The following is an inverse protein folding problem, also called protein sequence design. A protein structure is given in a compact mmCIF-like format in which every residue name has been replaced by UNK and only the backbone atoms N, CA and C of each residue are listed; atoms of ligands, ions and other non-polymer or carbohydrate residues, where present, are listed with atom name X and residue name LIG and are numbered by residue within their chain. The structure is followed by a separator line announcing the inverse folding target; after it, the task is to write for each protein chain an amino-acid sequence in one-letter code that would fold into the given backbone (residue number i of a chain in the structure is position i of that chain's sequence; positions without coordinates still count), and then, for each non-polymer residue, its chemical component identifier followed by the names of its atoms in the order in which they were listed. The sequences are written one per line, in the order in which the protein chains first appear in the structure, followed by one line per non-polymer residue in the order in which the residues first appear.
data_IF_501142394679
#
_entry.id   IF_501142394679
#
_cell.length_a   1.000
_cell.length_b   1.000
_cell.length_c   1.000
_cell.angle_alpha   90.00
_cell.angle_beta   90.00
_cell.angle_gamma   90.00
#
_symmetry.space_group_name_H-M   'P 1'
#
loop_
_entity.id
_entity.type
_entity.pdbx_description
1 polymer ?
#
# COMPACT_ATOMS: atom_id res chain seq x y z
N UNK A 1 3.11 9.94 14.82
CA UNK A 1 2.49 9.49 14.41
C UNK A 1 0.84 10.40 14.95
N UNK A 2 0.80 11.29 15.38
CA UNK A 2 -0.08 12.27 16.08
C UNK A 2 -0.08 13.38 15.23
N UNK A 3 0.88 14.36 14.94
CA UNK A 3 0.96 15.17 13.56
C UNK A 3 0.26 14.73 12.10
N UNK A 4 0.67 13.38 11.96
CA UNK A 4 0.29 13.11 10.77
C UNK A 4 -1.26 12.57 10.82
N UNK A 5 -1.91 11.92 11.82
CA UNK A 5 -3.26 11.57 11.91
C UNK A 5 -3.88 13.28 11.68
N UNK A 6 -3.41 14.10 12.63
CA UNK A 6 -3.97 15.47 12.48
C UNK A 6 -3.48 16.00 11.24
N UNK A 7 -2.72 16.03 10.35
CA UNK A 7 -2.66 16.73 8.75
C UNK A 7 -3.65 15.54 8.23
N UNK A 8 -3.99 14.66 8.22
CA UNK A 8 -4.67 13.49 7.31
C UNK A 8 -6.29 14.22 8.05
N UNK A 9 -6.37 13.83 8.86
CA UNK A 9 -7.91 14.80 9.45
C UNK A 9 -7.89 15.69 8.95
N UNK A 10 -7.07 17.30 8.98
CA UNK A 10 -7.27 18.47 8.51
C UNK A 10 -7.46 18.28 6.81
N UNK A 11 -6.33 17.64 5.70
CA UNK A 11 -6.74 17.16 4.46
C UNK A 11 -7.87 16.96 3.85
N UNK A 12 -9.03 16.25 5.01
CA UNK A 12 -9.96 15.05 4.70
C UNK A 12 -11.58 16.58 4.85
N UNK A 13 -11.09 17.01 6.20
CA UNK A 13 -12.45 18.20 7.07
C UNK A 13 -13.21 18.43 6.15
N UNK A 14 -12.82 18.99 4.58
CA UNK A 14 -13.65 19.89 3.46
C UNK A 14 -14.14 18.64 2.42
N UNK A 15 -13.73 17.59 2.30
CA UNK A 15 -13.90 16.51 1.39
C UNK A 15 -15.68 15.73 1.81
N UNK A 16 -16.48 15.01 0.97
CA UNK A 16 -17.61 14.42 1.38
C UNK A 16 -17.00 13.05 1.29
N UNK A 17 -18.09 12.35 2.57
CA UNK A 17 -17.66 11.28 2.91
C UNK A 17 -17.88 9.91 1.59
N UNK A 18 -18.54 10.78 0.46
CA UNK A 18 -18.73 9.89 -0.80
C UNK A 18 -17.07 9.71 -1.73
N UNK A 19 -16.39 11.00 -1.23
CA UNK A 19 -15.17 11.59 -2.45
C UNK A 19 -14.00 10.17 -2.73
N UNK A 20 -14.33 9.68 -3.72
CA UNK A 20 -12.94 9.18 -4.41
C UNK A 20 -11.51 10.02 -4.14
N UNK A 21 -10.47 9.30 -3.82
CA UNK A 21 -9.41 10.19 -4.10
C UNK A 21 -8.54 9.34 -4.03
N UNK A 22 -7.56 9.62 -5.28
CA UNK A 22 -6.82 9.21 -6.07
C UNK A 22 -5.47 8.91 -4.84
N UNK A 23 -4.69 7.90 -4.19
CA UNK A 23 -3.56 8.20 -3.51
C UNK A 23 -2.84 9.22 -3.40
N UNK A 24 -1.79 9.25 -4.50
CA UNK A 24 -1.12 10.41 -4.86
C UNK A 24 -1.60 12.31 -4.24
N UNK A 25 -3.05 12.58 -4.23
CA UNK A 25 -3.27 13.32 -3.18
C UNK A 25 -3.75 13.36 -2.15
N UNK A 26 -2.93 12.16 -1.64
CA UNK A 26 -3.04 11.82 0.02
C UNK A 26 -1.65 11.86 0.19
N UNK A 27 -0.89 11.06 -0.61
CA UNK A 27 0.59 10.72 -0.15
C UNK A 27 1.36 11.97 -0.27
N UNK A 28 1.00 12.86 -1.63
CA UNK A 28 2.15 14.26 -1.64
C UNK A 28 2.48 14.69 -0.62
N UNK A 29 0.88 15.44 0.41
CA UNK A 29 0.97 16.34 1.49
C UNK A 29 1.40 15.42 2.95
N UNK A 30 1.27 14.33 3.12
CA UNK A 30 1.34 13.50 4.37
C UNK A 30 3.11 13.86 3.75
N UNK A 31 3.32 13.01 3.07
CA UNK A 31 5.07 12.54 2.61
C UNK A 31 6.04 13.98 2.08
N UNK A 32 5.61 14.87 1.98
CA UNK A 32 6.65 16.17 1.98
C UNK A 32 6.63 16.96 3.06
N UNK A 33 7.26 16.45 3.96
CA UNK A 33 7.32 16.49 5.59
C UNK A 33 8.50 17.54 5.14
N UNK A 34 9.06 18.50 5.50
CA UNK A 34 10.03 18.89 6.25
C UNK A 34 11.09 18.48 7.65
N UNK A 35 12.09 18.64 8.23
CA UNK A 35 12.45 18.73 9.33
C UNK A 35 13.79 17.93 9.47
N UNK A 36 14.09 17.67 10.44
CA UNK A 36 15.45 16.90 11.05
C UNK A 36 15.21 15.30 10.89
N UNK A 37 14.23 14.85 10.79
CA UNK A 37 14.01 13.39 11.32
C UNK A 37 12.56 13.15 10.11
N UNK A 38 12.96 13.23 8.86
CA UNK A 38 12.09 13.15 7.94
C UNK A 38 11.59 11.71 7.46
N UNK A 39 12.41 10.51 8.04
CA UNK A 39 12.27 9.58 7.12
C UNK A 39 10.99 8.88 8.30
N UNK A 40 11.51 8.96 9.86
CA UNK A 40 10.54 8.58 10.85
C UNK A 40 9.21 9.12 10.68
N UNK A 41 9.01 10.56 10.16
CA UNK A 41 8.20 11.58 10.29
C UNK A 41 7.14 10.20 8.90
N UNK A 42 7.92 10.63 7.87
CA UNK A 42 7.23 9.69 6.64
C UNK A 42 6.82 7.89 7.42
N UNK A 43 7.57 7.46 7.92
CA UNK A 43 7.01 6.43 8.47
C UNK A 43 5.75 6.47 9.64
N UNK A 44 5.74 7.38 10.28
CA UNK A 44 4.47 7.91 11.07
C UNK A 44 3.18 8.17 9.75
N UNK A 45 3.76 8.84 8.86
CA UNK A 45 2.58 9.25 7.95
C UNK A 45 1.71 8.15 7.06
N UNK A 46 2.52 7.54 6.69
CA UNK A 46 2.46 6.38 6.33
C UNK A 46 1.44 5.25 6.79
N UNK A 47 1.96 5.51 7.95
CA UNK A 47 1.40 4.37 9.25
C UNK A 47 -0.11 5.08 9.67
N UNK A 48 -0.40 6.22 9.87
CA UNK A 48 -1.60 6.96 10.22
C UNK A 48 -2.28 6.83 9.02
N UNK A 49 -2.25 6.77 7.30
CA UNK A 49 -3.13 6.32 6.59
C UNK A 49 -3.38 4.75 6.33
N UNK A 50 -2.68 4.08 6.70
CA UNK A 50 -2.77 2.92 6.65
C UNK A 50 -3.74 2.20 7.72
N UNK A 51 -3.53 3.17 9.24
CA UNK A 51 -4.69 2.34 10.21
C UNK A 51 -6.18 3.34 9.52
N UNK A 52 -6.30 4.43 8.90
CA UNK A 52 -7.22 5.28 8.73
C UNK A 52 -7.66 4.12 7.51
N UNK A 53 -7.40 3.62 6.18
CA UNK A 53 -7.86 2.70 5.40
C UNK A 53 -8.28 1.30 5.69
N UNK A 54 -7.35 0.78 6.49
CA UNK A 54 -7.70 -0.29 7.57
C UNK A 54 -8.76 -0.34 8.63
N UNK A 55 -9.72 1.08 9.41
CA UNK A 55 -10.70 1.17 9.89
C UNK A 55 -10.66 0.77 11.08
N UNK A 56 -9.18 0.12 11.54
CA UNK A 56 -8.71 0.13 13.00
C UNK A 56 -8.41 1.41 13.77
N UNK A 57 -9.62 1.41 14.82
CA UNK A 57 -9.29 2.59 16.05
C UNK A 57 -7.91 2.71 16.26
N UNK A 58 -7.15 4.02 16.56
CA UNK A 58 -5.85 3.74 16.49
C UNK A 58 -5.51 3.85 18.14
N UNK A 59 -6.73 3.73 18.71
CA UNK A 59 -6.74 3.99 20.38
C UNK A 59 -6.40 2.78 20.93
N UNK A 60 -6.83 1.45 20.09
CA UNK A 60 -6.32 0.28 20.35
C UNK A 60 -4.92 0.07 20.42
N UNK A 61 -4.49 0.63 19.81
CA UNK A 61 -2.79 0.80 19.84
C UNK A 61 -1.97 1.71 20.13
N UNK A 62 -2.92 2.81 20.87
CA UNK A 62 -2.23 4.55 21.17
C UNK A 62 -3.59 4.31 22.04
N UNK A 63 -3.68 4.24 22.82
CA UNK A 63 -4.36 4.95 24.23
C UNK A 63 -4.90 6.19 23.60
N UNK A 64 -3.52 7.59 24.19
CA UNK A 64 -3.92 8.98 23.32
C UNK A 64 -4.70 9.18 21.91
N UNK A 65 -4.47 8.17 21.35
CA UNK A 65 -5.23 8.33 20.56
C UNK A 65 -6.81 8.92 20.48
N UNK A 66 -7.14 8.44 21.94
CA UNK A 66 -9.01 8.55 21.95
C UNK A 66 -9.41 9.87 21.87
N UNK A 67 -8.48 11.14 22.18
CA UNK A 67 -8.57 12.47 22.31
C UNK A 67 -7.83 12.77 20.73
N UNK A 68 -7.93 12.65 19.78
CA UNK A 68 -7.24 12.84 18.33
C UNK A 68 -8.31 13.21 17.77
N UNK A 69 -8.40 14.61 16.86
CA UNK A 69 -9.56 14.67 15.63
C UNK A 69 -10.14 13.36 15.04
N UNK A 70 -11.13 13.27 14.63
CA UNK A 70 -11.68 12.17 14.11
C UNK A 70 -11.59 12.63 12.41
N UNK A 71 -11.04 11.58 11.38
CA UNK A 71 -11.09 11.45 10.37
C UNK A 71 -12.18 11.48 9.76
N UNK A 72 -12.41 12.22 8.83
CA UNK A 72 -13.98 11.91 7.58
C UNK A 72 -13.39 11.02 7.09
N UNK A 73 -14.89 10.47 6.98
CA UNK A 73 -14.95 8.93 5.79
C UNK A 73 -14.50 9.84 4.82
N UNK A 74 -13.60 8.92 3.88
CA UNK A 74 -13.59 8.98 2.22
C UNK A 74 -13.42 7.44 1.89
N UNK A 75 -12.86 7.74 0.59
CA UNK A 75 -12.36 6.17 -0.55
C UNK A 75 -11.70 6.64 -1.23
N UNK A 76 -10.37 6.16 -0.65
CA UNK A 76 -9.40 6.66 -1.27
C UNK A 76 -9.20 5.52 -2.07
N UNK A 77 -8.33 5.47 -3.18
CA UNK A 77 -8.25 4.71 -4.23
C UNK A 77 -6.65 4.51 -5.28
N UNK A 78 -7.04 3.40 -5.04
CA UNK A 78 -5.48 3.30 -6.33
C UNK A 78 -5.45 2.69 -7.54
N UNK A 79 -5.11 3.08 -8.79
CA UNK A 79 -6.21 2.47 -10.04
C UNK A 79 -7.34 2.70 -10.14
N UNK A 80 -8.17 3.58 -9.07
CA UNK A 80 -9.76 3.74 -9.37
C UNK A 80 -9.95 2.62 -8.44
N UNK A 81 -9.66 1.59 -7.49
CA UNK A 81 -9.54 0.81 -6.69
C UNK A 81 -9.78 1.09 -5.11
N UNK A 82 -10.53 0.70 -4.27
CA UNK A 82 -10.45 1.06 -3.00
C UNK A 82 -9.61 -0.16 -2.24
N UNK A 83 -9.50 -0.83 -2.75
CA UNK A 83 -9.45 -2.84 -1.77
C UNK A 83 -7.86 -2.39 -2.59
N UNK A 84 -7.66 -1.81 -4.06
CA UNK A 84 -5.74 -1.96 -4.17
C UNK A 84 -5.00 -0.31 -3.66
N UNK A 85 -5.84 0.13 -3.26
CA UNK A 85 -5.11 1.18 -2.29
C UNK A 85 -5.39 0.59 -0.86
N UNK A 86 -6.38 0.30 -0.19
CA UNK A 86 -5.97 -0.42 1.21
C UNK A 86 -4.60 -1.83 1.04
N UNK A 87 -4.27 -2.38 0.06
CA UNK A 87 -3.37 -3.10 0.66
C UNK A 87 -2.16 -2.92 0.26
N UNK A 88 -2.26 -1.90 -0.72
CA UNK A 88 -0.89 -0.83 -0.86
C UNK A 88 -0.87 -0.08 0.01
N UNK A 89 -1.32 0.50 0.94
CA UNK A 89 -1.00 1.54 1.71
C UNK A 89 -0.70 0.65 3.03
N UNK A 90 -1.48 -0.16 3.12
CA UNK A 90 -0.96 -1.19 4.50
C UNK A 90 0.33 -2.16 4.52
N UNK A 91 0.60 -2.36 3.26
CA UNK A 91 1.88 -3.10 3.01
C UNK A 91 3.20 -2.24 3.19
N UNK A 92 3.19 -1.30 2.34
CA UNK A 92 3.79 0.14 2.61
C UNK A 92 4.51 0.49 3.60
N UNK A 93 3.55 0.65 4.78
CA UNK A 93 3.34 0.84 6.27
C UNK A 93 4.04 -0.55 6.75
N UNK A 94 3.84 -1.57 6.96
CA UNK A 94 4.50 -2.93 7.02
C UNK A 94 6.13 -2.72 6.53
N UNK A 95 6.07 -2.74 5.44
CA UNK A 95 7.49 -2.57 5.08
C UNK A 95 8.22 -1.72 5.50
N UNK A 96 7.67 -0.29 6.07
CA UNK A 96 8.37 0.59 6.19
C UNK A 96 8.93 0.54 7.28
N UNK A 97 8.33 -0.23 8.76
CA UNK A 97 8.93 -0.47 10.08
C UNK A 97 8.92 -1.80 10.26
N UNK A 98 8.65 -2.93 9.56
CA UNK A 98 8.73 -3.99 9.70
C UNK A 98 9.69 -4.99 8.70
N UNK A 99 10.40 -4.18 7.33
CA UNK A 99 11.12 -4.75 6.33
C UNK A 99 10.04 -5.70 4.92
N UNK A 100 10.43 -5.95 4.45
CA UNK A 100 9.90 -6.24 3.20
C UNK A 100 9.47 -7.66 3.51
N UNK A 101 10.39 -8.76 3.72
CA UNK A 101 10.15 -10.01 4.21
C UNK A 101 8.90 -10.37 5.04
N UNK A 102 8.49 -9.24 5.94
CA UNK A 102 7.63 -9.68 6.79
C UNK A 102 6.50 -9.33 5.93
N UNK A 103 6.25 -7.79 5.60
CA UNK A 103 5.43 -7.56 4.29
C UNK A 103 4.87 -8.55 3.49
N UNK A 104 5.52 -8.76 2.34
CA UNK A 104 5.53 -9.94 1.59
C UNK A 104 4.53 -10.92 1.96
N UNK A 105 5.36 -11.64 3.39
CA UNK A 105 4.83 -12.89 3.87
C UNK A 105 3.27 -12.73 4.51
N UNK A 106 3.00 -11.28 4.83
CA UNK A 106 1.73 -11.32 5.49
C UNK A 106 0.64 -10.95 4.82
N UNK A 107 0.73 -10.05 3.23
CA UNK A 107 -0.13 -10.38 1.86
C UNK A 107 0.21 -11.87 1.36
N UNK A 108 0.89 -12.11 1.26
CA UNK A 108 0.80 -13.76 0.52
C UNK A 108 -0.07 -14.85 1.54
N UNK A 109 -0.24 -14.83 2.61
CA UNK A 109 -0.47 -15.74 3.69
C UNK A 109 -2.31 -15.17 3.49
N UNK A 110 -2.60 -13.35 3.49
CA UNK A 110 -3.83 -13.19 3.55
C UNK A 110 -4.77 -13.55 2.01
N UNK A 111 -3.81 -13.56 1.05
CA UNK A 111 -4.71 -14.23 -0.29
C UNK A 111 -4.82 -15.71 0.20
N UNK A 112 -4.07 -16.62 0.41
CA UNK A 112 -4.20 -17.70 1.00
C UNK A 112 -5.39 -17.94 1.74
N UNK A 113 -5.85 -17.66 2.61
CA UNK A 113 -6.79 -17.61 3.51
C UNK A 113 -7.57 -17.11 2.99
N UNK A 114 -8.12 -16.04 2.49
CA UNK A 114 -8.95 -15.27 1.41
C UNK A 114 -9.70 -16.25 0.46
N UNK A 115 -8.72 -17.11 -0.25
CA UNK A 115 -9.28 -18.25 -1.23
C UNK A 115 -9.60 -19.05 -0.73
N UNK A 116 -9.19 -19.36 0.73
CA UNK A 116 -10.01 -20.84 1.56
C UNK A 116 -11.23 -20.39 2.20
N UNK A 117 -11.75 -19.24 2.64
CA UNK A 117 -12.70 -18.75 3.67
C UNK A 117 -13.21 -17.63 2.99
N UNK A 118 -12.89 -16.88 2.22
CA UNK A 118 -12.57 -15.10 1.82
C UNK A 118 -13.27 -15.17 1.05
N UNK A 119 -12.81 -13.77 -0.21
CA UNK A 119 -13.23 -13.43 -1.15
C UNK A 119 -12.61 -13.91 -2.47
N UNK A 120 -11.51 -14.69 -2.33
CA UNK A 120 -11.00 -15.47 -2.86
C UNK A 120 -9.49 -15.04 -3.31
N UNK A 121 -8.47 -16.02 -4.38
CA UNK A 121 -7.21 -15.01 -4.10
C UNK A 121 -7.27 -14.28 -5.33
N UNK A 122 -6.26 -13.37 -5.38
CA UNK A 122 -6.36 -12.22 -6.26
C UNK A 122 -5.06 -11.57 -6.36
N UNK A 123 -4.61 -12.06 -7.83
CA UNK A 123 -3.36 -11.45 -8.09
C UNK A 123 -3.41 -9.94 -8.78
N UNK A 124 -4.44 -9.20 -8.70
CA UNK A 124 -4.45 -7.93 -8.35
C UNK A 124 -3.90 -7.63 -6.97
N UNK A 125 -4.83 -7.85 -5.97
CA UNK A 125 -4.11 -7.49 -4.36
C UNK A 125 -2.90 -7.72 -4.11
N UNK A 126 -2.38 -9.06 -4.61
CA UNK A 126 -0.65 -9.43 -4.61
C UNK A 126 -0.24 -8.35 -4.99
N UNK A 127 -0.43 -7.54 -6.15
CA UNK A 127 0.44 -7.22 -6.98
C UNK A 127 0.26 -5.35 -6.13
N UNK A 128 -0.25 -5.15 -5.69
CA UNK A 128 -0.86 -3.95 -4.58
C UNK A 128 -0.24 -4.04 -3.81
N UNK A 129 0.14 -5.21 -2.74
CA UNK A 129 0.64 -5.75 -1.81
C UNK A 129 2.16 -5.30 -2.08
N UNK A 130 2.36 -5.86 -3.21
CA UNK A 130 4.05 -6.16 -3.71
C UNK A 130 4.16 -4.56 -3.78
N UNK A 131 3.86 -3.99 -4.46
CA UNK A 131 3.84 -2.18 -4.94
C UNK A 131 4.08 -1.62 -4.02
N UNK A 132 3.20 -2.06 -2.94
CA UNK A 132 3.46 -0.98 -1.81
C UNK A 132 4.53 -1.28 -0.70
N UNK A 133 4.85 -2.67 -0.63
CA UNK A 133 5.80 -3.09 0.16
C UNK A 133 7.38 -2.42 -0.61
N UNK A 134 7.25 -2.53 -1.86
CA UNK A 134 8.49 -1.69 -2.41
C UNK A 134 8.39 -0.43 -2.65
N UNK A 135 7.47 0.08 -2.47
CA UNK A 135 7.39 1.67 -1.51
C UNK A 135 7.58 2.31 -0.22
N UNK A 136 7.61 1.12 0.64
CA UNK A 136 7.72 1.48 2.00
C UNK A 136 9.33 1.32 2.32
N UNK A 137 9.75 0.23 1.38
CA UNK A 137 11.47 -0.09 1.30
C UNK A 137 11.79 1.43 0.76
N UNK A 138 11.59 1.58 -0.18
CA UNK A 138 12.15 2.85 -1.05
C UNK A 138 12.11 4.22 0.17
N UNK A 139 10.84 4.49 0.93
CA UNK A 139 10.72 5.14 1.73
C UNK A 139 11.76 5.65 2.63
N UNK A 140 12.39 4.63 3.42
CA UNK A 140 13.46 4.11 4.21
C UNK A 140 14.69 4.17 3.82
N UNK A 141 14.92 3.23 2.56
CA UNK A 141 16.24 2.91 2.52
C UNK A 141 17.01 4.18 1.15
N UNK A 142 15.71 4.44 0.10
CA UNK A 142 16.24 5.45 -0.51
C UNK A 142 14.94 7.15 -1.02
N UNK A 143 15.30 7.53 0.54
CA UNK A 143 14.50 8.71 0.66
C UNK A 143 14.52 10.04 -0.11
N UNK A 144 15.61 9.99 -1.24
CA UNK A 144 15.83 10.81 -1.91
C UNK A 144 15.56 10.89 -3.23
N UNK A 145 14.73 9.58 -3.40
CA UNK A 145 14.02 8.79 -4.61
C UNK A 145 12.39 9.63 -4.41
N UNK A 146 11.82 9.60 -3.21
CA UNK A 146 10.48 10.15 -2.61
C UNK A 146 10.71 11.47 -2.97
N UNK A 147 11.63 12.37 -2.76
CA UNK A 147 11.55 13.44 -2.23
C UNK A 147 11.38 14.14 -4.19
N UNK A 148 12.33 13.19 -5.08
CA UNK A 148 12.06 13.41 -6.60
C UNK A 148 10.68 13.10 -6.95
N UNK A 149 9.80 12.92 -6.54
CA UNK A 149 8.58 11.91 -6.82
C UNK A 149 7.68 12.90 -6.61
N UNK A 150 7.84 13.48 -4.75
CA UNK A 150 7.15 14.76 -4.31
C UNK A 150 7.14 15.47 -5.12
N UNK A 151 8.48 16.24 -5.50
CA UNK A 151 8.45 17.40 -6.12
C UNK A 151 7.58 17.15 -7.81
N UNK A 152 6.90 16.57 -8.33
CA UNK A 152 6.74 16.19 -9.36
C UNK A 152 4.90 16.47 -8.95
N UNK A 153 3.89 16.28 -9.71
CA UNK A 153 2.75 16.16 -9.67
C UNK A 153 3.02 14.45 -10.23
N UNK A 154 2.72 13.72 -9.34
CA UNK A 154 2.56 12.33 -9.52
C UNK A 154 1.48 11.17 -9.59
N UNK A 155 0.50 10.12 -10.62
CA UNK A 155 0.22 9.56 -10.24
C UNK A 155 -0.07 8.37 -9.83
N UNK A 156 -0.82 7.42 -9.87
CA UNK A 156 -1.40 6.14 -9.27
C UNK A 156 0.04 5.24 -10.28
N UNK A 157 -0.30 5.38 -12.02
CA UNK A 157 0.83 4.72 -12.10
C UNK A 157 2.32 4.90 -12.56
N UNK A 158 2.61 5.61 -10.98
CA UNK A 158 4.01 5.96 -10.81
C UNK A 158 4.43 5.27 -10.19
N UNK A 159 3.44 4.55 -9.25
CA UNK A 159 3.53 3.68 -7.80
C UNK A 159 3.01 2.28 -7.79
N UNK A 160 2.33 2.15 -8.66
CA UNK A 160 1.94 0.58 -9.07
C UNK A 160 1.49 0.61 -10.65
N UNK A 161 1.70 -1.11 -10.83
CA UNK A 161 1.52 -1.01 -12.10
C UNK A 161 -0.03 -1.55 -12.17
N UNK A 162 -0.18 -1.45 -13.51
CA UNK A 162 -1.55 -2.26 -14.10
C UNK A 162 -2.06 -3.14 -13.60
N UNK A 163 -3.78 -3.38 -12.78
CA UNK A 163 -3.95 -4.73 -12.48
C UNK A 163 -4.87 -5.10 -12.93
N UNK A 164 -5.65 -4.75 -14.14
CA UNK A 164 -6.65 -5.03 -14.66
C UNK A 164 -6.89 -6.46 -15.59
N UNK A 165 -5.56 -6.88 -15.62
CA UNK A 165 -5.49 -8.29 -16.59
C UNK A 165 -4.97 -8.92 -15.65
N UNK A 166 -4.70 -8.72 -13.97
CA UNK A 166 -4.33 -9.92 -13.55
C UNK A 166 -5.61 -10.82 -12.86
N UNK A 167 -5.52 -12.30 -12.77
CA UNK A 167 -6.59 -12.95 -12.15
C UNK A 167 -6.98 -12.67 -10.66
N UNK A 168 -8.38 -12.54 -10.11
CA UNK A 168 -8.63 -12.14 -9.22
C UNK A 168 -10.12 -13.32 -8.39
N UNK A 169 -10.38 -13.46 -7.70
CA UNK A 169 -11.37 -14.01 -7.07
C UNK A 169 -11.28 -15.10 -6.71
N UNK A 170 -9.79 -15.92 -6.85
CA UNK A 170 -9.98 -17.58 -7.36
C UNK A 170 -9.97 -18.68 -6.01
N UNK A 171 -11.25 -18.87 -6.19
CA UNK A 171 -11.35 -20.07 -4.91
C UNK A 171 -10.39 -21.35 -4.98
N UNK A 172 -10.07 -21.56 -4.15
CA UNK A 172 -9.32 -22.55 -3.54
C UNK A 172 -8.93 -23.29 -4.93
N UNK A 173 -10.26 -24.35 -5.70
CA UNK A 173 -9.89 -25.29 -6.39
C UNK A 173 -9.37 -24.42 -7.85
N UNK A 174 -9.75 -23.45 -7.83
CA UNK A 174 -9.37 -22.83 -9.24
C UNK A 174 -7.99 -21.99 -9.16
N UNK A 175 -7.55 -21.70 -8.05
CA UNK A 175 -6.18 -21.54 -7.86
C UNK A 175 -5.59 -22.57 -7.63
N UNK A 176 -5.96 -23.78 -7.43
CA UNK A 176 -5.33 -25.11 -7.56
C UNK A 176 -5.18 -26.08 -9.00
N UNK A 177 -6.55 -25.72 -9.62
CA UNK A 177 -6.04 -26.02 -11.09
C UNK A 177 -5.21 -25.18 -11.94
N UNK A 178 -5.08 -24.14 -11.72
CA UNK A 178 -4.93 -22.76 -12.46
C UNK A 178 -3.07 -23.02 -12.34
N UNK A 179 -2.78 -22.96 -10.94
CA UNK A 179 -1.39 -22.47 -10.22
C UNK A 179 -0.72 -23.43 -9.67
N UNK A 180 -1.91 -24.50 -9.16
CA UNK A 180 -1.73 -25.75 -8.07
C UNK A 180 -1.29 -24.96 -6.73
N UNK A 181 0.46 -24.62 -6.40
CA UNK A 181 0.78 -24.40 -5.48
C UNK A 181 1.54 -22.88 -5.54
N UNK A 182 2.15 -22.25 -3.99
CA UNK A 182 2.77 -21.43 -4.45
C UNK A 182 4.10 -21.45 -5.10
N UNK A 183 5.00 -22.75 -5.20
CA UNK A 183 5.67 -23.23 -5.69
C UNK A 183 6.23 -23.51 -7.10
N UNK A 184 4.93 -23.55 -7.76
CA UNK A 184 4.60 -24.22 -8.96
C UNK A 184 5.37 -23.18 -10.21
N UNK A 185 5.67 -23.91 -11.33
CA UNK A 185 6.25 -22.90 -12.37
C UNK A 185 5.26 -21.61 -12.67
N UNK A 186 3.61 -22.46 -13.16
CA UNK A 186 2.99 -21.19 -13.12
C UNK A 186 2.84 -20.04 -12.06
N UNK A 187 2.44 -19.99 -11.06
CA UNK A 187 2.62 -18.83 -9.99
C UNK A 187 4.09 -18.51 -10.42
N UNK A 188 5.31 -18.89 -9.96
CA UNK A 188 6.09 -18.02 -10.09
C UNK A 188 6.55 -17.25 -11.29
N UNK A 189 6.12 -17.58 -12.45
CA UNK A 189 5.79 -16.81 -13.65
C UNK A 189 5.32 -15.77 -13.81
N UNK A 190 3.96 -15.97 -13.25
CA UNK A 190 2.75 -14.79 -13.18
C UNK A 190 3.29 -13.93 -11.63
N UNK A 191 3.74 -14.13 -11.16
CA UNK A 191 4.41 -13.29 -9.58
C UNK A 191 5.59 -12.67 -10.44
N UNK A 192 6.41 -13.70 -10.90
CA UNK A 192 7.84 -12.85 -11.80
C UNK A 192 7.20 -11.97 -12.72
N UNK A 193 6.34 -11.98 -13.34
CA UNK A 193 5.54 -11.11 -14.51
C UNK A 193 5.25 -9.19 -13.23
N UNK A 194 4.56 -9.92 -12.28
CA UNK A 194 4.00 -8.36 -11.52
C UNK A 194 5.41 -8.11 -10.82
N UNK A 195 6.60 -8.77 -10.74
CA UNK A 195 7.70 -8.02 -10.29
C UNK A 195 8.58 -6.99 -10.85
N UNK A 196 8.39 -7.91 -12.30
CA UNK A 196 8.81 -6.94 -13.64
C UNK A 196 7.97 -5.76 -13.94
N UNK A 197 6.83 -5.59 -14.05
CA UNK A 197 5.80 -4.80 -14.36
C UNK A 197 6.31 -3.53 -12.69
N UNK A 198 6.57 -4.11 -11.90
CA UNK A 198 7.12 -3.02 -10.60
C UNK A 198 8.19 -2.37 -10.98
N UNK A 199 9.30 -3.32 -11.22
CA UNK A 199 10.73 -2.69 -10.98
C UNK A 199 10.93 -2.01 -12.29
N UNK A 200 10.41 -2.09 -13.20
CA UNK A 200 10.41 -1.38 -14.69
C UNK A 200 9.64 0.37 -14.26
N UNK A 201 8.84 0.87 -13.20
CA UNK A 201 8.65 2.00 -13.15
C UNK A 201 9.71 2.92 -12.93
N UNK A 202 9.41 3.90 -13.21
CA UNK A 202 10.67 4.81 -12.97
C UNK A 202 10.92 5.38 -11.60
N UNK A 203 9.70 4.93 -10.34
CA UNK A 203 9.82 5.60 -8.88
C UNK A 203 11.28 4.01 -8.94
N UNK A 204 10.92 3.23 -9.32
CA UNK A 204 12.09 1.68 -8.52
C UNK A 204 12.74 1.19 -9.57
N UNK A 205 12.96 1.74 -10.93
CA UNK A 205 14.33 1.59 -11.36
C UNK A 205 15.68 1.13 -10.93
N UNK A 206 16.00 0.46 -10.91
CA UNK A 206 17.50 0.11 -10.49
C UNK A 206 17.57 0.08 -9.12
N UNK A 207 16.48 -0.28 -8.42
CA UNK A 207 16.96 -0.80 -6.94
C UNK A 207 16.48 -2.32 -7.50
N UNK A 208 17.27 -2.65 -5.89
CA UNK A 208 18.57 -4.13 -5.92
C UNK A 208 16.96 -5.02 -6.15
N UNK A 209 16.54 -5.70 -6.65
CA UNK A 209 15.16 -6.73 -6.12
C UNK A 209 15.82 -7.51 -4.92
N UNK A 210 14.79 -7.86 -4.00
CA UNK A 210 15.22 -8.66 -2.73
C UNK A 210 15.45 -9.47 -2.85
#
# INVERSE_FOLDING_TARGET
IRSAHEMLAGLLDHKSATSRIPLPELLTPLLDIAGSDQTANRRAAIFALAAFLSERNLATLIPAASDWPRIRPVAPTLLGRLDSAQHFVISAALAAWAGEPIADAIGLYKELADARHGSGFSFADLAADRAGTTFGEMLVKHPERLDQLLAKHFADTDIAPALNDLPEYLNAQQFQRQFGDTRSPAYRQLTGEIERRIFVLPLYRGLEKP
#
